data_IF_755435163296
#
_entry.id   IF_755435163296
#
_cell.length_a   1.000
_cell.length_b   1.000
_cell.length_c   1.000
_cell.angle_alpha   90.00
_cell.angle_beta   90.00
_cell.angle_gamma   90.00
#
_symmetry.space_group_name_H-M   'P 1'
#
loop_
_entity.id
_entity.type
_entity.pdbx_description
1 polymer ?
#
# COMPACT_ATOMS: atom_id res chain seq x y z
N UNK A 1 6.25 15.22 -11.17
CA UNK A 1 7.46 14.05 -11.08
C UNK A 1 6.36 13.60 -10.34
N UNK A 2 6.44 12.37 -10.82
CA UNK A 2 5.66 11.25 -10.13
C UNK A 2 6.16 10.38 -8.75
N UNK A 3 5.02 10.18 -7.46
CA UNK A 3 5.79 9.47 -6.47
C UNK A 3 5.83 7.92 -7.12
N UNK A 4 6.92 7.52 -6.05
CA UNK A 4 7.18 6.21 -6.69
C UNK A 4 8.47 5.93 -5.16
N UNK A 5 8.50 4.44 -4.36
CA UNK A 5 8.87 4.26 -3.44
C UNK A 5 9.77 3.19 -3.60
N UNK A 6 11.01 3.09 -3.41
CA UNK A 6 11.63 1.40 -4.00
C UNK A 6 12.15 1.61 -2.13
N UNK A 7 12.36 0.42 -1.44
CA UNK A 7 12.74 0.03 -0.17
C UNK A 7 13.63 -1.52 0.07
N UNK A 8 14.35 -1.89 0.39
CA UNK A 8 14.76 -3.31 0.53
C UNK A 8 14.80 -3.68 1.81
N UNK A 9 14.18 -4.58 2.22
CA UNK A 9 13.53 -4.82 3.34
C UNK A 9 14.44 -5.47 3.85
N UNK A 10 15.21 -6.63 3.06
CA UNK A 10 16.05 -7.86 3.99
C UNK A 10 17.00 -7.89 2.80
N UNK A 11 18.04 -8.04 3.73
CA UNK A 11 19.47 -8.33 2.76
C UNK A 11 20.15 -9.92 3.99
N UNK A 12 20.40 -10.88 3.07
CA UNK A 12 20.58 -12.37 3.76
C UNK A 12 21.91 -12.63 3.29
N UNK A 13 22.61 -13.06 3.85
CA UNK A 13 24.21 -13.69 3.35
C UNK A 13 24.41 -14.97 3.83
N UNK A 14 23.94 -15.98 3.21
CA UNK A 14 24.17 -17.86 3.30
C UNK A 14 25.08 -17.93 3.75
N UNK A 15 25.61 -18.74 5.19
CA UNK A 15 27.01 -19.34 5.60
C UNK A 15 27.85 -18.01 6.00
N UNK A 16 27.53 -16.92 5.81
CA UNK A 16 28.93 -15.94 6.03
C UNK A 16 28.98 -16.01 7.45
N UNK A 17 30.19 -15.86 7.87
CA UNK A 17 31.10 -15.92 8.81
C UNK A 17 31.90 -14.32 8.96
N UNK A 18 32.01 -13.58 9.84
CA UNK A 18 32.63 -12.50 9.96
C UNK A 18 34.23 -11.99 9.05
N UNK A 19 34.48 -13.45 9.00
CA UNK A 19 36.11 -13.14 8.61
C UNK A 19 35.64 -13.85 6.89
N UNK A 20 34.86 -14.33 6.52
CA UNK A 20 34.69 -14.88 4.73
C UNK A 20 34.13 -14.22 4.47
N UNK A 21 34.31 -13.62 3.01
CA UNK A 21 33.26 -13.19 1.90
C UNK A 21 32.55 -14.70 1.43
N UNK A 22 30.99 -14.06 2.08
CA UNK A 22 29.97 -15.04 0.77
C UNK A 22 30.21 -15.10 -0.36
N UNK A 23 29.75 -16.67 -0.47
CA UNK A 23 29.28 -16.67 -2.14
C UNK A 23 28.29 -16.10 -2.60
N UNK A 24 27.30 -15.79 -1.97
CA UNK A 24 25.72 -15.06 -2.14
C UNK A 24 25.10 -14.63 -1.32
N UNK A 25 24.23 -13.35 -1.90
CA UNK A 25 23.64 -12.63 -1.76
C UNK A 25 22.38 -12.73 -1.58
N UNK A 26 21.16 -12.24 -1.13
CA UNK A 26 19.99 -12.29 -1.32
C UNK A 26 19.38 -11.21 -0.66
N UNK A 27 18.98 -10.25 -1.53
CA UNK A 27 18.41 -8.82 -1.37
C UNK A 27 16.31 -9.11 -1.57
N UNK A 28 15.82 -8.93 -0.79
CA UNK A 28 14.47 -8.80 -0.76
C UNK A 28 13.97 -7.05 -0.96
N UNK A 29 13.24 -7.04 -1.80
CA UNK A 29 12.63 -5.61 -1.59
C UNK A 29 11.50 -5.38 -2.42
N UNK A 30 10.87 -4.34 -2.27
CA UNK A 30 9.59 -3.86 -3.45
C UNK A 30 9.57 -2.17 -3.26
N UNK A 31 8.67 -2.11 -4.76
CA UNK A 31 8.69 -0.89 -4.85
C UNK A 31 6.96 -0.46 -4.93
N UNK A 32 6.34 0.80 -4.83
CA UNK A 32 5.31 1.23 -4.44
C UNK A 32 5.35 2.38 -5.40
N UNK A 33 3.93 2.67 -6.48
CA UNK A 33 4.04 3.80 -6.99
C UNK A 33 2.02 3.59 -7.32
N UNK A 34 1.69 5.01 -7.85
CA UNK A 34 0.75 5.35 -8.65
C UNK A 34 0.34 5.30 -10.23
N UNK A 35 1.37 5.41 -10.42
CA UNK A 35 1.19 5.42 -12.20
C UNK A 35 1.83 4.04 -12.90
N UNK A 36 1.60 3.44 -13.45
CA UNK A 36 1.47 2.18 -14.34
C UNK A 36 3.05 2.23 -15.29
N UNK A 37 2.64 3.43 -15.93
CA UNK A 37 4.33 3.70 -16.22
C UNK A 37 5.36 3.59 -15.52
N UNK A 38 5.51 4.61 -14.75
CA UNK A 38 6.57 4.08 -13.66
C UNK A 38 6.45 3.18 -13.12
N UNK A 39 5.88 2.35 -12.83
CA UNK A 39 5.43 1.08 -12.72
C UNK A 39 6.24 -0.48 -13.41
N UNK A 40 6.12 0.39 -14.99
CA UNK A 40 6.33 -0.77 -15.99
C UNK A 40 8.10 -0.36 -16.05
N UNK A 41 8.46 0.80 -15.89
CA UNK A 41 9.55 1.39 -15.94
C UNK A 41 10.47 0.99 -15.02
N UNK A 42 9.91 0.90 -13.80
CA UNK A 42 10.22 0.02 -12.53
C UNK A 42 11.00 -1.26 -12.57
N UNK A 43 9.69 -2.06 -13.43
CA UNK A 43 10.09 -3.26 -13.95
C UNK A 43 10.84 -3.49 -14.60
N UNK A 44 11.15 -2.92 -15.17
CA UNK A 44 12.42 -2.89 -15.93
C UNK A 44 13.91 -2.67 -15.93
N UNK A 45 13.76 -1.62 -15.53
CA UNK A 45 15.11 -0.79 -14.66
C UNK A 45 15.81 -1.82 -13.63
N UNK A 46 14.88 -1.88 -12.44
CA UNK A 46 15.50 -2.34 -11.55
C UNK A 46 16.66 -3.95 -11.81
N UNK A 47 15.66 -4.79 -12.69
CA UNK A 47 16.78 -6.06 -12.84
C UNK A 47 17.94 -5.63 -13.98
N UNK A 48 17.63 -4.40 -14.68
CA UNK A 48 18.73 -3.37 -15.72
C UNK A 48 20.06 -3.17 -14.91
N UNK A 49 19.63 -2.68 -14.08
CA UNK A 49 20.68 -1.96 -12.66
C UNK A 49 21.43 -3.15 -12.12
N UNK A 50 20.52 -4.15 -11.40
CA UNK A 50 21.14 -4.95 -10.58
C UNK A 50 21.88 -6.04 -11.48
N UNK A 51 21.73 -6.76 -12.68
CA UNK A 51 22.68 -7.00 -13.86
C UNK A 51 23.69 -6.30 -13.98
N UNK A 52 23.16 -5.43 -13.88
CA UNK A 52 24.55 -4.34 -15.08
C UNK A 52 26.50 -4.05 -13.78
N UNK A 53 25.65 -3.92 -12.79
CA UNK A 53 26.08 -3.13 -11.68
C UNK A 53 26.99 -4.92 -11.22
N UNK A 54 26.61 -6.13 -10.90
CA UNK A 54 26.75 -7.57 -10.67
C UNK A 54 27.91 -7.81 -11.81
N UNK A 55 27.80 -7.83 -12.87
CA UNK A 55 28.76 -7.84 -14.39
C UNK A 55 29.97 -6.65 -14.18
N UNK A 56 29.50 -5.33 -13.83
CA UNK A 56 30.74 -5.10 -13.53
C UNK A 56 31.44 -5.29 -12.35
N UNK A 57 31.13 -6.08 -11.18
CA UNK A 57 31.59 -6.55 -10.26
C UNK A 57 31.95 -8.02 -10.73
N UNK A 58 32.03 -8.36 -11.83
CA UNK A 58 32.41 -10.14 -12.23
C UNK A 58 31.30 -11.41 -11.47
N UNK A 59 30.27 -10.35 -10.74
CA UNK A 59 29.32 -11.39 -10.49
C UNK A 59 28.01 -11.93 -11.35
N UNK A 60 27.35 -12.43 -11.25
CA UNK A 60 25.89 -12.83 -11.67
C UNK A 60 24.59 -12.31 -11.00
N UNK A 61 23.68 -11.71 -11.20
CA UNK A 61 22.71 -11.00 -10.49
C UNK A 61 21.67 -11.79 -11.23
N UNK A 62 20.53 -12.49 -10.27
CA UNK A 62 19.39 -12.90 -10.87
C UNK A 62 17.87 -12.26 -10.04
N UNK A 63 17.65 -11.80 -11.21
CA UNK A 63 16.18 -10.73 -10.78
C UNK A 63 14.77 -11.87 -10.89
N UNK A 64 14.17 -11.69 -9.92
CA UNK A 64 12.94 -12.16 -9.53
C UNK A 64 11.95 -11.03 -9.28
N UNK A 65 11.07 -11.08 -9.75
CA UNK A 65 9.55 -9.81 -9.67
C UNK A 65 8.74 -11.19 -9.63
N UNK A 66 7.73 -10.83 -8.97
CA UNK A 66 6.14 -11.45 -8.51
C UNK A 66 5.37 -9.98 -8.84
N UNK A 67 4.21 -10.34 -9.57
CA UNK A 67 2.76 -9.49 -9.49
C UNK A 67 2.83 -8.87 -8.34
N UNK A 68 2.16 -7.58 -8.32
CA UNK A 68 2.27 -6.63 -7.46
C UNK A 68 0.61 -6.57 -7.46
N UNK A 69 -0.29 -5.72 -6.60
CA UNK A 69 -1.35 -5.00 -6.75
C UNK A 69 -1.20 -4.03 -8.05
N UNK A 70 -2.12 -3.43 -8.15
CA UNK A 70 -2.40 -2.24 -9.17
C UNK A 70 -2.96 -1.54 -8.34
N UNK A 71 -2.52 0.01 -8.04
CA UNK A 71 -2.95 1.23 -7.25
C UNK A 71 -4.58 1.32 -6.83
N UNK A 72 -4.85 0.83 -5.69
CA UNK A 72 -6.32 1.49 -5.93
C UNK A 72 -6.71 2.67 -5.91
N UNK A 73 -7.86 3.18 -6.62
CA UNK A 73 -8.04 4.63 -7.60
C UNK A 73 -9.85 4.50 -6.77
N UNK A 74 -10.24 5.64 -6.15
CA UNK A 74 -12.16 5.42 -6.00
C UNK A 74 -12.65 5.63 -6.89
N UNK A 75 -13.46 5.36 -7.22
CA UNK A 75 -14.25 6.26 -8.47
C UNK A 75 -14.62 7.69 -7.61
N UNK A 76 -14.58 8.52 -8.36
CA UNK A 76 -14.84 10.09 -8.18
C UNK A 76 -16.54 10.41 -7.72
N UNK A 77 -17.14 9.86 -8.62
CA UNK A 77 -18.53 10.44 -8.24
C UNK A 77 -19.18 9.14 -6.70
N UNK A 78 -18.94 8.10 -6.80
CA UNK A 78 -19.09 7.21 -6.01
C UNK A 78 -18.40 7.65 -4.61
N UNK A 79 -17.63 8.12 -4.74
CA UNK A 79 -16.54 8.57 -3.32
C UNK A 79 -17.44 10.21 -3.22
N UNK A 80 -17.92 10.48 -3.68
CA UNK A 80 -18.73 12.27 -3.19
C UNK A 80 -20.16 11.50 -2.10
N UNK A 81 -20.53 10.23 -3.03
CA UNK A 81 -21.79 9.64 -2.72
C UNK A 81 -21.49 9.09 -1.01
N UNK A 82 -20.63 8.08 -1.32
CA UNK A 82 -20.15 7.44 0.03
C UNK A 82 -19.60 8.48 1.04
N UNK A 83 -19.22 9.52 0.69
CA UNK A 83 -19.10 10.72 1.80
C UNK A 83 -20.12 11.28 2.34
N UNK A 84 -21.24 11.54 1.62
CA UNK A 84 -22.38 11.62 2.24
C UNK A 84 -23.43 10.78 3.43
N UNK A 85 -23.02 9.52 2.71
CA UNK A 85 -23.73 8.79 3.71
C UNK A 85 -23.13 8.09 5.04
N UNK A 86 -21.44 8.20 4.93
CA UNK A 86 -20.98 8.11 6.06
C UNK A 86 -21.09 9.58 6.87
N UNK A 87 -21.64 10.38 6.41
CA UNK A 87 -21.49 11.61 7.72
C UNK A 87 -23.10 11.58 8.64
N UNK A 88 -24.17 10.70 8.01
CA UNK A 88 -25.45 10.11 8.75
C UNK A 88 -24.70 9.35 9.64
N UNK A 89 -23.54 8.86 9.68
CA UNK A 89 -22.99 7.73 10.79
C UNK A 89 -22.10 8.49 11.75
N UNK A 90 -20.92 9.62 11.54
CA UNK A 90 -20.30 9.96 12.25
C UNK A 90 -20.33 11.43 11.86
N UNK A 91 -21.37 11.94 11.42
CA UNK A 91 -21.73 13.36 11.88
C UNK A 91 -21.08 14.68 10.54
N UNK A 92 -21.54 15.45 10.33
CA UNK A 92 -21.13 16.75 9.65
C UNK A 92 -19.70 16.78 9.80
N UNK A 93 -19.04 16.77 8.84
CA UNK A 93 -17.34 17.65 8.99
C UNK A 93 -16.38 16.67 9.83
N UNK A 94 -17.13 15.10 9.50
CA UNK A 94 -16.19 13.97 10.49
C UNK A 94 -15.58 12.91 9.00
N UNK A 95 -16.63 13.54 8.04
CA UNK A 95 -15.80 12.97 7.12
C UNK A 95 -14.55 13.69 5.99
N UNK A 96 -13.29 13.64 6.04
CA UNK A 96 -12.28 14.08 5.24
C UNK A 96 -12.39 13.38 3.67
N UNK A 97 -12.54 13.91 2.12
CA UNK A 97 -12.26 14.14 1.39
C UNK A 97 -10.67 14.61 1.26
N UNK A 98 -9.77 13.91 0.70
CA UNK A 98 -8.56 13.90 0.60
C UNK A 98 -8.00 14.01 -1.06
N UNK A 99 -6.77 14.42 -1.51
CA UNK A 99 -6.41 13.99 -2.66
C UNK A 99 -4.77 13.92 -2.58
N UNK A 100 -4.38 13.60 -1.13
CA UNK A 100 -3.21 12.87 -0.71
C UNK A 100 -3.39 11.85 -0.86
N UNK A 101 -2.61 10.88 -1.72
CA UNK A 101 -2.35 9.34 -1.77
C UNK A 101 -1.27 8.65 -0.98
N UNK A 102 -1.87 7.71 -0.22
CA UNK A 102 -1.31 7.01 0.91
C UNK A 102 -1.07 5.68 0.05
N UNK A 103 0.56 6.09 0.12
CA UNK A 103 1.97 4.47 0.15
C UNK A 103 1.55 2.97 0.47
N UNK A 104 0.62 2.86 1.11
CA UNK A 104 0.03 1.75 1.49
C UNK A 104 -0.11 0.52 0.45
N UNK A 105 -0.45 -0.66 0.50
CA UNK A 105 -0.41 -2.20 -0.50
C UNK A 105 -2.04 -2.34 0.09
N UNK A 106 -2.42 -2.66 -1.06
CA UNK A 106 -4.05 -2.74 -1.09
C UNK A 106 -4.23 -3.53 -1.83
N UNK A 107 -5.33 -4.69 -2.13
CA UNK A 107 -5.84 -5.66 -2.95
C UNK A 107 -7.19 -5.35 -3.67
N UNK A 108 -7.98 -4.19 -3.04
CA UNK A 108 -9.05 -3.75 -3.27
C UNK A 108 -8.47 -2.98 -4.57
N UNK A 109 -7.43 -2.52 -4.87
CA UNK A 109 -7.10 -2.29 -6.42
C UNK A 109 -7.44 -2.86 -7.65
N UNK A 110 -7.47 -4.28 -7.54
CA UNK A 110 -8.24 -5.32 -8.16
C UNK A 110 -9.28 -5.47 -8.65
N UNK A 111 -10.44 -4.90 -7.50
CA UNK A 111 -12.12 -4.70 -8.03
C UNK A 111 -11.77 -3.47 -8.72
N UNK A 112 -11.51 -2.44 -8.33
CA UNK A 112 -11.12 -1.10 -8.60
C UNK A 112 -11.31 -0.77 -10.33
N UNK A 113 -10.11 -1.53 -10.89
CA UNK A 113 -9.74 -1.81 -11.70
C UNK A 113 -11.31 -2.29 -13.47
N UNK A 114 -12.37 -2.86 -12.16
CA UNK A 114 -13.24 -3.84 -13.13
C UNK A 114 -14.25 -2.88 -12.96
N UNK A 115 -14.88 -2.13 -11.82
CA UNK A 115 -16.08 -1.36 -11.23
C UNK A 115 -15.58 -0.63 -10.58
N UNK A 116 -16.98 0.16 -10.47
CA UNK A 116 -16.79 1.11 -9.20
C UNK A 116 -16.40 1.31 -8.04
N UNK A 117 -15.68 1.23 -7.45
CA UNK A 117 -15.03 1.00 -5.75
C UNK A 117 -14.64 2.05 -5.06
N UNK A 118 -15.21 2.13 -3.89
CA UNK A 118 -14.33 3.25 -3.09
C UNK A 118 -13.88 2.77 -1.68
N UNK A 119 -12.42 2.69 -1.72
CA UNK A 119 -11.67 2.41 0.05
C UNK A 119 -11.72 4.00 0.81
N UNK A 120 -12.18 3.78 1.63
CA UNK A 120 -12.04 4.59 3.17
C UNK A 120 -11.63 4.09 4.11
N UNK A 121 -10.72 5.02 5.03
CA UNK A 121 -10.09 4.70 5.86
C UNK A 121 -11.44 4.91 7.31
N UNK A 122 -11.16 4.28 8.31
CA UNK A 122 -11.49 4.59 9.79
C UNK A 122 -10.98 5.05 10.42
N UNK A 123 -10.86 6.22 10.94
CA UNK A 123 -10.15 6.77 12.39
C UNK A 123 -10.41 5.34 13.40
N UNK A 124 -9.13 5.15 13.76
CA UNK A 124 -9.08 4.27 15.19
C UNK A 124 -8.66 4.46 16.14
N UNK A 125 -7.68 5.90 16.21
CA UNK A 125 -7.07 6.01 17.29
C UNK A 125 -7.77 6.44 18.56
N UNK A 126 -6.54 6.43 19.25
CA UNK A 126 -7.33 6.50 21.14
C UNK A 126 -6.72 7.97 21.37
N UNK A 127 -5.99 9.08 20.81
CA UNK A 127 -5.42 9.85 21.46
C UNK A 127 -3.74 10.39 20.95
N UNK A 128 -3.15 11.02 21.23
CA UNK A 128 -1.74 11.84 21.48
C UNK A 128 -1.27 11.16 21.24
N UNK A 129 -0.49 9.91 22.12
CA UNK A 129 0.32 8.62 22.17
C UNK A 129 0.06 7.16 21.25
N UNK A 130 -0.85 7.38 20.00
CA UNK A 130 -1.27 6.56 19.16
C UNK A 130 -0.08 6.44 18.52
N UNK A 131 0.07 4.80 17.98
CA UNK A 131 1.47 4.18 17.44
C UNK A 131 0.76 4.23 16.19
N UNK A 132 1.54 4.28 15.08
CA UNK A 132 0.80 3.85 13.60
C UNK A 132 1.04 2.45 13.48
N UNK A 133 0.31 2.17 12.58
CA UNK A 133 0.29 0.77 11.58
C UNK A 133 1.61 0.06 11.63
N UNK A 134 1.63 -1.30 11.78
CA UNK A 134 2.86 -2.04 11.99
C UNK A 134 4.07 -1.64 13.31
N UNK A 135 3.37 -0.89 13.95
CA UNK A 135 4.14 -0.59 15.32
C UNK A 135 4.19 -1.66 16.43
N UNK A 136 4.34 -2.41 17.04
CA UNK A 136 4.81 -3.47 18.04
C UNK A 136 3.84 -3.09 19.48
N UNK A 137 3.43 -1.58 19.56
CA UNK A 137 2.63 -0.93 20.27
C UNK A 137 1.62 -0.35 20.29
N UNK A 138 1.15 -0.76 18.93
CA UNK A 138 -0.11 -0.48 17.73
C UNK A 138 -0.95 -0.36 18.74
N UNK A 139 -2.53 0.11 18.97
CA UNK A 139 -3.45 0.01 19.68
C UNK A 139 -4.42 0.59 18.88
N UNK A 140 -6.04 0.25 18.42
CA UNK A 140 -6.93 1.04 18.52
C UNK A 140 -7.93 0.64 18.81
N UNK A 141 -8.61 2.15 19.19
CA UNK A 141 -10.01 1.64 19.61
C UNK A 141 -10.83 1.01 19.64
N UNK A 142 -12.11 0.28 20.43
CA UNK A 142 -12.33 -0.41 20.08
C UNK A 142 -13.77 -0.17 19.59
N UNK A 143 -14.29 1.47 20.40
CA UNK A 143 -15.04 1.57 19.61
C UNK A 143 -15.51 1.96 18.04
N UNK A 144 -14.50 2.09 17.46
CA UNK A 144 -14.74 2.23 16.23
C UNK A 144 -15.39 1.21 15.30
N UNK A 145 -15.25 -0.54 15.60
CA UNK A 145 -15.40 -1.06 15.39
C UNK A 145 -16.74 -1.07 14.66
N UNK A 146 -18.05 -0.71 15.94
CA UNK A 146 -19.23 -0.51 15.42
C UNK A 146 -19.82 0.72 14.62
N UNK A 147 -18.89 1.61 14.91
CA UNK A 147 -18.89 2.53 13.46
C UNK A 147 -18.68 2.04 12.32
N UNK A 148 -17.16 1.48 12.33
CA UNK A 148 -17.08 1.05 10.57
C UNK A 148 -18.16 -0.09 10.04
N UNK A 149 -18.59 -0.64 11.07
CA UNK A 149 -19.59 -1.44 10.64
C UNK A 149 -21.19 -1.05 10.19
N UNK A 150 -21.20 0.20 10.96
CA UNK A 150 -22.82 1.19 10.65
C UNK A 150 -22.28 1.42 9.34
N UNK A 151 -20.83 2.21 8.77
CA UNK A 151 -20.82 2.77 8.08
C UNK A 151 -20.77 1.53 6.53
N UNK A 152 -20.49 0.77 6.63
CA UNK A 152 -20.93 -0.55 5.42
C UNK A 152 -22.14 -0.98 5.46
N UNK A 153 -22.92 -0.90 6.51
CA UNK A 153 -24.39 -1.55 6.25
C UNK A 153 -24.78 -0.59 5.76
N UNK A 154 -24.49 1.21 5.86
CA UNK A 154 -25.57 2.42 5.33
C UNK A 154 -25.08 2.42 4.52
N UNK A 155 -24.26 2.01 3.61
CA UNK A 155 -23.03 2.36 2.12
C UNK A 155 -24.35 1.03 1.13
N UNK A 156 -24.56 -0.10 1.84
CA UNK A 156 -25.62 -1.53 1.27
C UNK A 156 -26.61 -0.95 1.17
N UNK A 157 -27.39 -0.15 2.25
CA UNK A 157 -28.59 -0.03 2.35
C UNK A 157 -28.68 0.84 1.05
N UNK A 158 -27.77 1.79 1.12
CA UNK A 158 -28.20 3.31 0.08
C UNK A 158 -27.79 2.85 -1.26
N UNK A 159 -26.70 1.74 -1.77
CA UNK A 159 -26.50 1.12 -3.07
C UNK A 159 -27.40 -0.02 -3.68
N UNK A 160 -28.22 -0.70 -2.45
CA UNK A 160 -29.12 -2.07 -3.00
C UNK A 160 -30.45 -1.47 -3.05
N UNK A 161 -31.40 -0.11 -3.15
CA UNK A 161 -32.14 0.22 -2.87
C UNK A 161 -33.22 0.35 -4.58
#
# INVERSE_FOLDING_TARGET
>A
MENCVISIGQVELPGSVWNVVPERAHIVGGFRTFNNDVRALLRQRIPELAEGIAKANRCTAVCTQTPGYDATINDEAMALEVSRTLENIVGEGNVILTNKPFMGSEDFGCFTQHVPGVLFWLGIGTGEDDKPLHNPYFKMDLQALPVGTACHVQNALHFLK
#
